data_IF_722129894970
#
_entry.id   IF_722129894970
#
_cell.length_a   1.000
_cell.length_b   1.000
_cell.length_c   1.000
_cell.angle_alpha   90.00
_cell.angle_beta   90.00
_cell.angle_gamma   90.00
#
_symmetry.space_group_name_H-M   'P 1'
#
loop_
_entity.id
_entity.type
_entity.pdbx_description
1 polymer ?
#
# COMPACT_ATOMS: atom_id res chain seq x y z
N UNK A 1 7.41 -2.97 16.58
CA UNK A 1 7.95 -2.11 15.91
C UNK A 1 7.97 -0.45 15.53
N UNK A 2 8.71 0.77 15.93
CA UNK A 2 8.00 1.74 16.34
C UNK A 2 7.17 1.74 15.05
N UNK A 3 6.15 3.06 15.19
CA UNK A 3 5.29 3.16 13.92
C UNK A 3 5.89 4.04 12.61
N UNK A 4 5.94 3.13 11.74
CA UNK A 4 6.52 3.69 10.32
C UNK A 4 5.89 5.28 10.37
N UNK A 5 7.04 5.79 9.89
CA UNK A 5 6.35 7.34 9.25
C UNK A 5 5.78 7.70 8.28
N UNK A 6 4.60 8.45 8.13
CA UNK A 6 4.52 8.93 6.61
C UNK A 6 5.56 9.47 5.55
N UNK A 7 5.53 8.35 4.61
CA UNK A 7 5.93 8.72 3.90
C UNK A 7 5.14 9.30 1.97
N UNK A 8 5.91 9.66 1.50
CA UNK A 8 5.29 10.20 0.09
C UNK A 8 6.07 9.29 -1.29
N UNK A 9 5.34 8.52 -2.23
CA UNK A 9 5.14 8.30 -3.44
C UNK A 9 5.24 9.34 -4.74
N UNK A 10 5.86 8.66 -5.66
CA UNK A 10 5.53 9.57 -7.29
C UNK A 10 4.16 8.78 -8.15
N UNK A 11 3.01 9.20 -7.98
CA UNK A 11 2.28 8.24 -8.69
C UNK A 11 1.46 9.00 -9.70
N UNK A 12 1.28 8.31 -11.10
CA UNK A 12 0.89 9.41 -12.04
C UNK A 12 1.49 10.83 -12.01
N UNK A 13 2.81 11.12 -11.83
CA UNK A 13 3.37 12.39 -12.21
C UNK A 13 2.83 12.91 -10.57
N UNK A 14 2.05 12.56 -9.59
CA UNK A 14 2.10 13.60 -8.96
C UNK A 14 2.41 13.03 -7.28
N UNK A 15 2.82 13.40 -6.17
CA UNK A 15 3.42 13.08 -4.82
C UNK A 15 1.70 13.07 -4.18
N UNK A 16 1.67 11.68 -3.37
CA UNK A 16 0.68 11.30 -2.72
C UNK A 16 1.53 10.98 -1.58
N UNK A 17 0.68 10.97 0.02
CA UNK A 17 1.12 10.60 1.05
C UNK A 17 0.52 9.40 0.89
N UNK A 18 1.53 8.39 2.05
CA UNK A 18 0.97 6.89 2.39
C UNK A 18 1.57 7.20 4.08
N UNK A 19 0.53 6.04 4.33
CA UNK A 19 0.83 5.99 5.83
C UNK A 19 0.34 4.60 5.97
N UNK A 20 1.74 3.91 6.40
CA UNK A 20 1.41 2.71 6.61
C UNK A 20 0.63 2.43 8.50
N UNK A 21 0.18 1.52 8.23
CA UNK A 21 -0.64 0.97 9.60
C UNK A 21 -0.50 -0.62 9.80
N UNK A 22 -0.61 -0.52 11.24
CA UNK A 22 -0.02 -1.98 11.45
C UNK A 22 -0.69 -2.87 12.60
N UNK A 23 -1.95 -3.91 11.61
CA UNK A 23 -2.92 -3.99 12.34
C UNK A 23 -3.07 -5.82 12.84
N UNK A 24 -2.26 -6.07 13.91
CA UNK A 24 -2.56 -7.49 14.34
C UNK A 24 -1.41 -8.37 13.56
N UNK A 25 -0.14 -7.97 13.23
CA UNK A 25 0.67 -8.64 12.29
C UNK A 25 0.70 -8.22 11.00
N UNK A 26 -0.35 -7.61 10.36
CA UNK A 26 -0.88 -7.04 9.09
C UNK A 26 0.04 -5.66 8.66
N UNK A 27 0.71 -5.19 7.73
CA UNK A 27 0.74 -3.86 7.31
C UNK A 27 0.04 -3.24 6.45
N UNK A 28 -1.08 -2.44 6.66
CA UNK A 28 -2.21 -1.61 5.47
C UNK A 28 -1.13 -0.48 5.34
N UNK A 29 -1.32 0.22 3.78
CA UNK A 29 -0.45 1.33 3.38
C UNK A 29 -1.96 2.43 3.21
N UNK A 30 -2.37 3.42 3.72
CA UNK A 30 -3.63 4.06 3.98
C UNK A 30 -2.96 5.26 2.40
N UNK A 31 -3.01 5.32 1.04
CA UNK A 31 -2.63 6.08 0.19
C UNK A 31 -3.98 7.14 -0.01
N UNK A 32 -3.03 8.47 0.62
CA UNK A 32 -4.59 9.45 0.68
C UNK A 32 -4.51 10.22 -0.39
N UNK A 33 -5.06 9.62 -1.54
CA UNK A 33 -5.89 10.16 -3.03
C UNK A 33 -7.14 11.46 -2.30
N UNK A 34 -8.03 11.76 -3.34
CA UNK A 34 -9.16 12.41 -3.12
C UNK A 34 -10.28 11.53 -2.81
N UNK A 35 -10.16 10.39 -2.91
CA UNK A 35 -10.71 8.88 -2.05
C UNK A 35 -9.36 8.15 -1.67
N UNK A 36 -9.59 8.13 -0.35
CA UNK A 36 -8.70 7.12 0.30
C UNK A 36 -8.92 5.86 -0.17
N UNK A 37 -7.81 5.45 -0.32
CA UNK A 37 -7.54 3.44 -0.75
C UNK A 37 -6.57 3.13 0.02
N UNK A 38 -6.64 2.08 0.36
CA UNK A 38 -5.87 1.07 1.64
C UNK A 38 -5.65 -0.31 0.78
N UNK A 39 -4.48 -0.32 0.77
CA UNK A 39 -3.66 -1.63 0.21
C UNK A 39 -3.41 -2.28 1.12
N UNK A 40 -2.91 -3.56 1.33
CA UNK A 40 -2.29 -4.65 1.90
C UNK A 40 -1.36 -5.69 0.82
N UNK A 41 -0.47 -5.91 1.65
CA UNK A 41 -0.01 -7.30 0.90
C UNK A 41 -0.49 -8.71 1.57
N UNK A 42 -0.70 -9.32 0.77
CA UNK A 42 -1.10 -10.82 1.31
C UNK A 42 -0.50 -12.24 0.61
N UNK A 43 -0.32 -13.27 1.44
CA UNK A 43 0.32 -14.46 0.32
C UNK A 43 -1.33 -15.17 -0.02
N UNK A 44 -1.49 -15.49 -1.35
CA UNK A 44 -2.52 -16.16 -2.06
C UNK A 44 -1.70 -17.15 -2.77
N UNK A 45 -2.13 -18.36 -2.81
CA UNK A 45 -1.90 -19.30 -3.32
C UNK A 45 0.45 -19.51 -3.44
N UNK A 46 0.59 -19.67 -2.50
CA UNK A 46 2.35 -19.44 -2.53
C UNK A 46 3.16 -18.25 -3.32
N UNK A 47 2.08 -17.20 -3.61
CA UNK A 47 2.36 -15.95 -4.49
C UNK A 47 1.95 -14.67 -3.59
N UNK A 48 3.15 -13.88 -3.07
CA UNK A 48 2.80 -12.80 -2.55
C UNK A 48 1.71 -11.42 -3.52
N UNK A 49 0.58 -11.30 -2.99
CA UNK A 49 -0.07 -9.79 -3.99
C UNK A 49 -0.72 -8.74 -3.21
N UNK A 50 -0.21 -7.70 -3.89
CA UNK A 50 -1.30 -6.39 -3.12
C UNK A 50 -2.73 -6.28 -3.36
N UNK A 51 -3.43 -6.39 -2.64
CA UNK A 51 -4.97 -5.70 -2.71
C UNK A 51 -5.27 -4.51 -2.01
N UNK A 52 -6.48 -4.07 -2.68
CA UNK A 52 -7.49 -3.50 -1.95
C UNK A 52 -8.24 -3.94 -1.14
N UNK A 53 -8.13 -3.14 0.51
CA UNK A 53 -9.31 -4.11 1.58
C UNK A 53 -10.36 -4.55 1.52
N UNK A 54 -11.16 -3.27 0.44
CA UNK A 54 -12.69 -3.47 0.24
C UNK A 54 -12.81 -3.89 -0.94
N UNK A 55 -11.69 -4.46 -2.09
CA UNK A 55 -11.82 -4.88 -3.32
C UNK A 55 -11.54 -5.86 -4.41
N UNK A 56 -10.66 -6.15 -3.06
CA UNK A 56 -9.91 -7.54 -3.30
C UNK A 56 -8.55 -7.03 -4.36
N UNK A 57 -7.67 -8.15 -5.51
CA UNK A 57 -6.55 -7.75 -6.37
C UNK A 57 -7.03 -6.83 -7.38
N UNK A 58 -6.56 -5.80 -7.30
CA UNK A 58 -6.64 -4.59 -8.51
C UNK A 58 -5.58 -4.03 -8.93
N UNK A 59 -5.45 -3.82 -10.39
CA UNK A 59 -4.51 -3.25 -11.02
C UNK A 59 -3.90 -2.15 -10.41
N UNK A 60 -4.59 -1.54 -9.71
CA UNK A 60 -4.12 -0.23 -8.88
C UNK A 60 -3.59 -0.48 -7.60
N UNK A 61 -3.82 -1.61 -6.55
CA UNK A 61 -3.04 -2.06 -5.90
C UNK A 61 -2.24 -2.47 -6.19
N UNK A 62 -1.87 -3.62 -7.44
CA UNK A 62 -0.80 -4.25 -8.05
C UNK A 62 0.39 -2.79 -8.18
N UNK A 63 -0.15 -1.83 -9.08
CA UNK A 63 0.38 -0.77 -9.03
C UNK A 63 1.46 -0.16 -7.97
N UNK A 64 0.28 0.55 -7.17
CA UNK A 64 0.77 0.98 -5.71
C UNK A 64 1.63 0.46 -4.95
N UNK A 65 1.46 -1.17 -4.89
CA UNK A 65 2.13 -1.93 -4.19
C UNK A 65 3.61 -2.02 -4.72
N UNK A 66 3.88 -2.39 -5.88
CA UNK A 66 5.11 -2.15 -6.54
C UNK A 66 5.82 -0.56 -6.85
N UNK A 67 5.12 0.28 -6.32
CA UNK A 67 5.61 1.76 -6.14
C UNK A 67 6.42 2.12 -4.66
N UNK A 68 5.54 1.16 -4.10
CA UNK A 68 5.73 1.43 -2.46
C UNK A 68 6.68 0.22 -2.18
N UNK A 69 6.92 -1.02 -2.48
CA UNK A 69 8.01 -1.99 -2.47
C UNK A 69 9.13 -1.47 -2.91
N UNK A 70 8.85 -0.77 -3.59
CA UNK A 70 10.79 -0.26 -4.29
C UNK A 70 11.44 1.02 -3.59
N UNK A 71 10.49 0.99 -2.66
CA UNK A 71 10.85 2.52 -1.82
C UNK A 71 11.74 1.73 -0.62
N UNK A 72 12.99 1.56 -0.80
CA UNK A 72 13.72 1.13 0.18
C UNK A 72 13.93 2.02 1.61
N UNK A 73 12.90 1.72 2.07
CA UNK A 73 12.51 2.89 3.71
C UNK A 73 13.27 2.00 4.75
#
# INVERSE_FOLDING_TARGET
MPNEEDFFITFAGRQVKVSPVINGGNIYFIIHFASQVIIAEELVNETWQWYEADKGATPLAAELGEIIEAIDI
#
